data_IF_896070813236
#
_entry.id   IF_896070813236
#
_cell.length_a   1.000
_cell.length_b   1.000
_cell.length_c   1.000
_cell.angle_alpha   90.00
_cell.angle_beta   90.00
_cell.angle_gamma   90.00
#
_symmetry.space_group_name_H-M   'P 1'
#
loop_
_entity.id
_entity.type
_entity.pdbx_description
1 polymer ?
#
# COMPACT_ATOMS: atom_id res chain seq x y z
N UNK A 1 -2.56 -30.04 -5.09
CA UNK A 1 -3.76 -29.32 -5.52
C UNK A 1 -3.75 -27.70 -4.71
N UNK A 2 -3.47 -26.68 -4.72
CA UNK A 2 -3.14 -25.60 -4.30
C UNK A 2 -5.24 -25.10 -3.86
N UNK A 3 -5.95 -25.08 -4.71
CA UNK A 3 -7.04 -24.75 -4.37
C UNK A 3 -7.96 -25.65 -3.30
N UNK A 4 -7.64 -26.65 -3.15
CA UNK A 4 -8.51 -27.70 -2.16
C UNK A 4 -7.45 -27.51 -0.79
N UNK A 5 -6.39 -26.98 -0.53
CA UNK A 5 -5.71 -27.10 0.52
C UNK A 5 -6.06 -25.52 1.06
N UNK A 6 -6.70 -24.71 0.36
CA UNK A 6 -7.26 -23.52 0.60
C UNK A 6 -8.48 -23.67 1.34
N UNK A 7 -9.41 -24.18 0.23
CA UNK A 7 -10.54 -24.55 0.86
C UNK A 7 -10.82 -24.98 2.47
N UNK A 8 -9.87 -25.39 3.03
CA UNK A 8 -10.28 -26.29 3.92
C UNK A 8 -9.48 -25.19 4.73
N UNK A 9 -8.95 -24.25 4.66
CA UNK A 9 -8.98 -23.00 5.99
C UNK A 9 -9.85 -22.25 6.08
N UNK A 10 -10.52 -22.35 7.77
CA UNK A 10 -11.59 -21.24 7.76
C UNK A 10 -11.21 -19.56 7.41
N UNK A 11 -9.72 -19.54 7.70
CA UNK A 11 -8.87 -18.15 8.01
C UNK A 11 -8.95 -17.59 6.49
N UNK A 12 -9.05 -18.23 5.54
CA UNK A 12 -8.87 -17.63 4.21
C UNK A 12 -9.74 -17.02 3.39
N UNK A 13 -11.02 -17.32 4.13
CA UNK A 13 -12.38 -16.61 3.89
C UNK A 13 -12.30 -15.40 2.34
N UNK A 14 -11.77 -14.06 2.34
CA UNK A 14 -11.66 -13.19 1.11
C UNK A 14 -10.75 -14.07 0.32
N UNK A 15 -9.60 -14.59 0.90
CA UNK A 15 -8.45 -15.18 -0.20
C UNK A 15 -9.61 -15.93 -1.16
N UNK A 16 -10.07 -17.05 -0.76
CA UNK A 16 -10.95 -17.73 -1.54
C UNK A 16 -11.88 -17.25 -2.38
N UNK A 17 -12.60 -16.14 -1.92
CA UNK A 17 -13.93 -15.43 -2.75
C UNK A 17 -12.87 -14.53 -3.77
N UNK A 18 -11.73 -14.27 -3.34
CA UNK A 18 -11.09 -13.38 -4.74
C UNK A 18 -9.88 -13.70 -5.77
N UNK A 19 -9.72 -14.80 -4.63
CA UNK A 19 -7.97 -15.14 -5.30
C UNK A 19 -8.62 -16.42 -6.78
N UNK A 20 -8.98 -16.15 -7.84
CA UNK A 20 -9.31 -17.20 -8.35
C UNK A 20 -8.03 -18.27 -9.66
N UNK A 21 -7.15 -17.67 -9.37
CA UNK A 21 -6.00 -18.39 -9.98
C UNK A 21 -4.72 -18.15 -9.39
N UNK A 22 -3.60 -19.22 -9.22
CA UNK A 22 -2.10 -18.40 -9.03
C UNK A 22 -1.51 -17.73 -10.85
N UNK A 23 -1.28 -16.38 -10.66
CA UNK A 23 -0.61 -15.82 -11.64
C UNK A 23 0.21 -14.95 -10.96
N UNK A 24 0.94 -14.49 -11.91
CA UNK A 24 1.78 -13.36 -11.77
C UNK A 24 0.63 -11.92 -12.52
N UNK A 25 1.16 -10.48 -11.26
CA UNK A 25 0.24 -9.67 -11.35
C UNK A 25 1.49 -8.55 -12.01
N UNK A 26 0.38 -8.22 -13.24
CA UNK A 26 1.16 -7.49 -14.28
C UNK A 26 1.57 -5.83 -13.79
N UNK A 27 0.65 -5.28 -12.71
CA UNK A 27 1.07 -3.77 -12.49
C UNK A 27 2.12 -4.02 -11.80
N UNK A 28 2.91 -5.00 -11.57
CA UNK A 28 4.50 -4.32 -10.33
C UNK A 28 5.49 -5.00 -11.70
N UNK A 29 6.06 -4.47 -11.94
CA UNK A 29 7.11 -4.24 -13.26
C UNK A 29 8.50 -4.00 -12.47
N UNK A 30 8.90 -4.38 -10.93
CA UNK A 30 10.16 -4.47 -10.70
C UNK A 30 10.73 -2.79 -10.21
N UNK A 31 10.08 -1.74 -10.93
CA UNK A 31 10.39 -0.40 -11.12
C UNK A 31 9.90 0.26 -9.35
N UNK A 32 10.68 1.56 -9.24
CA UNK A 32 10.39 2.16 -8.06
C UNK A 32 9.15 2.83 -7.58
N UNK A 33 8.12 2.94 -8.94
CA UNK A 33 6.86 3.17 -8.86
C UNK A 33 6.06 1.92 -8.26
N UNK A 34 6.44 0.44 -8.42
CA UNK A 34 5.72 -0.59 -8.29
C UNK A 34 6.18 -0.78 -6.73
N UNK A 35 7.23 -0.68 -6.27
CA UNK A 35 7.75 -0.61 -4.86
C UNK A 35 6.77 0.46 -3.95
N UNK A 36 7.06 1.69 -4.53
CA UNK A 36 6.41 2.70 -3.98
C UNK A 36 4.83 1.88 -4.11
N UNK A 37 4.00 1.48 -5.12
CA UNK A 37 2.62 1.15 -4.84
C UNK A 37 2.38 -0.17 -3.84
N UNK A 38 3.47 -0.90 -3.77
CA UNK A 38 3.30 -2.20 -2.62
C UNK A 38 3.31 -1.46 -1.79
N UNK A 39 4.19 -1.02 -1.05
CA UNK A 39 4.21 -0.16 0.08
C UNK A 39 3.06 0.73 0.34
N UNK A 40 2.10 1.42 0.01
CA UNK A 40 1.28 2.30 -0.11
C UNK A 40 -0.30 1.19 0.23
N UNK A 41 -0.18 -0.28 -0.81
CA UNK A 41 -1.40 -1.04 -0.48
C UNK A 41 -1.03 -2.15 0.91
N UNK A 42 0.26 -1.94 1.35
CA UNK A 42 0.68 -2.99 2.64
C UNK A 42 0.34 -1.99 3.43
N UNK A 43 0.28 -0.55 3.28
CA UNK A 43 -0.22 -0.49 4.89
C UNK A 43 1.62 0.60 5.28
N UNK A 44 2.50 0.15 4.67
CA UNK A 44 4.12 0.51 5.18
C UNK A 44 4.83 1.46 4.40
N UNK A 45 4.05 2.16 3.51
CA UNK A 45 4.60 3.76 2.82
C UNK A 45 5.05 4.57 3.72
N UNK A 46 6.37 4.38 3.90
CA UNK A 46 7.82 5.58 4.62
C UNK A 46 6.75 7.25 4.86
N UNK A 47 5.67 7.45 4.83
CA UNK A 47 5.15 8.83 5.20
C UNK A 47 5.91 9.46 6.16
N UNK A 48 5.58 10.62 6.39
CA UNK A 48 6.68 11.28 7.34
C UNK A 48 5.15 11.41 8.54
N UNK A 49 3.65 10.85 8.81
CA UNK A 49 3.03 10.17 10.03
C UNK A 49 3.64 8.71 10.20
N UNK A 50 4.01 7.68 9.17
CA UNK A 50 4.47 6.59 9.41
C UNK A 50 6.09 6.54 10.49
N UNK A 51 6.82 7.89 9.81
CA UNK A 51 7.65 7.77 10.67
C UNK A 51 8.27 8.33 12.12
N UNK A 52 7.34 9.57 11.99
CA UNK A 52 6.79 10.07 13.66
C UNK A 52 6.35 8.95 14.54
N UNK A 53 6.27 8.40 14.40
CA UNK A 53 6.18 6.97 15.39
C UNK A 53 7.01 6.51 16.17
N UNK A 54 8.25 6.39 15.37
CA UNK A 54 9.52 6.38 16.04
C UNK A 54 10.18 7.71 15.89
N UNK A 55 10.70 8.48 15.79
CA UNK A 55 10.62 9.82 15.97
C UNK A 55 9.96 11.23 15.92
N UNK A 56 9.96 11.88 16.66
CA UNK A 56 9.65 13.98 17.16
C UNK A 56 10.00 14.46 16.14
N UNK A 57 8.99 13.73 14.56
CA UNK A 57 9.46 14.89 13.13
C UNK A 57 7.83 15.53 12.72
N UNK A 58 8.16 16.82 11.93
CA UNK A 58 7.09 16.88 11.52
C UNK A 58 6.78 16.41 10.96
N UNK A 59 5.02 16.25 10.68
CA UNK A 59 4.20 14.81 9.78
C UNK A 59 3.76 15.89 8.71
N UNK A 60 3.84 17.29 8.74
CA UNK A 60 3.53 18.20 7.57
C UNK A 60 3.86 17.73 6.02
N UNK A 61 3.16 17.16 4.92
CA UNK A 61 3.30 16.81 3.57
C UNK A 61 4.17 18.00 3.18
N UNK A 62 5.21 17.60 2.43
CA UNK A 62 6.39 17.86 1.81
C UNK A 62 6.24 18.72 0.62
N UNK A 63 5.68 18.14 -0.12
CA UNK A 63 4.45 18.40 -0.90
C UNK A 63 3.46 19.15 -1.49
N UNK A 64 2.25 19.66 -0.63
CA UNK A 64 1.38 20.74 -0.80
C UNK A 64 1.76 21.31 0.86
N UNK A 65 2.12 21.22 2.09
CA UNK A 65 2.81 22.28 2.86
C UNK A 65 1.86 22.49 3.84
N UNK A 66 0.32 21.62 3.63
CA UNK A 66 -0.71 22.04 4.38
C UNK A 66 -1.43 20.83 5.19
N UNK A 67 -1.60 19.59 4.58
CA UNK A 67 -1.81 18.42 4.96
C UNK A 67 -1.08 17.74 5.87
N UNK A 68 -1.36 16.81 6.84
CA UNK A 68 -0.18 15.80 6.83
C UNK A 68 -0.24 14.56 6.24
N UNK A 69 1.18 14.06 5.64
CA UNK A 69 1.87 13.43 5.14
C UNK A 69 1.15 12.13 5.27
N UNK A 70 -0.29 11.47 5.08
CA UNK A 70 -0.70 10.24 5.31
C UNK A 70 -0.75 9.38 4.05
N UNK A 71 -0.57 8.21 3.68
CA UNK A 71 -1.13 7.25 2.74
C UNK A 71 -2.08 7.93 2.10
N UNK A 72 -3.25 7.97 2.20
CA UNK A 72 -4.54 8.63 1.42
C UNK A 72 -4.07 9.93 0.93
N UNK A 73 -3.49 10.92 1.98
CA UNK A 73 -3.10 12.24 1.27
C UNK A 73 -2.40 12.17 0.08
N UNK A 74 -1.08 11.29 0.05
CA UNK A 74 -0.01 11.31 -0.64
C UNK A 74 -0.99 10.77 -2.11
N UNK A 75 -1.59 9.44 -1.79
CA UNK A 75 -2.50 9.20 -3.05
C UNK A 75 -3.28 9.13 -3.69
N UNK A 76 -4.26 10.19 -3.11
CA UNK A 76 -5.61 10.46 -3.18
C UNK A 76 -5.93 11.81 -3.02
N UNK A 77 -5.50 12.48 -2.47
CA UNK A 77 -5.92 13.86 -2.05
C UNK A 77 -4.67 15.38 -2.27
N UNK A 78 -3.16 14.64 -2.37
CA UNK A 78 -2.04 15.80 -2.44
C UNK A 78 -2.24 16.03 -3.97
N UNK A 79 -2.31 17.92 -4.04
CA UNK A 79 -2.79 18.66 -5.42
C UNK A 79 -1.25 18.62 -6.21
N UNK A 80 0.15 18.68 -5.05
CA UNK A 80 0.97 19.17 -5.52
C UNK A 80 1.92 17.62 -6.34
N UNK A 81 1.18 16.45 -6.02
CA UNK A 81 1.82 15.15 -6.50
C UNK A 81 1.20 14.91 -7.90
N UNK A 82 1.49 14.91 -8.83
CA UNK A 82 1.06 14.77 -10.32
C UNK A 82 1.56 13.42 -10.51
N UNK A 83 1.06 12.20 -11.38
CA UNK A 83 1.10 11.48 -11.98
C UNK A 83 2.32 11.46 -13.17
#
# INVERSE_FOLDING_TARGET
MWKERMEKKGSLGIYKASKQEIRKENFYDNNKGSALLFEARAGCLRTLTYRSKYSSQDETCVGCGINKETIDHIVMECQKIQP
#
